data_IF_207395522325
#
_entry.id   IF_207395522325
#
_cell.length_a   1.000
_cell.length_b   1.000
_cell.length_c   1.000
_cell.angle_alpha   90.00
_cell.angle_beta   90.00
_cell.angle_gamma   90.00
#
_symmetry.space_group_name_H-M   'P 1'
#
loop_
_entity.id
_entity.type
_entity.pdbx_description
1 polymer ?
#
# COMPACT_ATOMS: atom_id res chain seq x y z
N UNK A 1 3.93 -16.33 -5.00
CA UNK A 1 2.41 -16.72 -5.06
C UNK A 1 1.51 -16.36 -3.79
N UNK A 2 1.97 -16.65 -2.49
CA UNK A 2 1.26 -16.55 -1.40
C UNK A 2 0.80 -15.57 -1.16
N UNK A 3 1.33 -14.62 -1.47
CA UNK A 3 1.29 -13.17 -1.37
C UNK A 3 0.10 -12.70 -2.80
N UNK A 4 0.12 -12.69 -3.87
CA UNK A 4 -0.85 -12.94 -4.34
C UNK A 4 -2.27 -14.00 -4.47
N UNK A 5 -2.20 -14.85 -3.81
CA UNK A 5 -3.45 -15.40 -2.86
C UNK A 5 -3.62 -15.18 -2.16
N UNK A 6 -3.33 -14.00 -0.87
CA UNK A 6 -3.81 -13.56 0.23
C UNK A 6 -4.42 -12.39 -0.73
N UNK A 7 -3.66 -11.33 -1.48
CA UNK A 7 -4.65 -10.19 -2.29
C UNK A 7 -6.01 -10.66 -3.14
N UNK A 8 -6.03 -12.06 -3.81
CA UNK A 8 -7.21 -12.03 -4.43
C UNK A 8 -8.28 -12.37 -3.94
N UNK A 9 -7.68 -13.45 -2.71
CA UNK A 9 -8.91 -13.89 -1.28
C UNK A 9 -9.34 -13.17 -0.15
N UNK A 10 -8.11 -12.39 0.47
CA UNK A 10 -8.32 -11.69 1.66
C UNK A 10 -9.06 -10.39 0.92
N UNK A 11 -8.19 -10.12 0.24
CA UNK A 11 -9.23 -8.27 -0.48
C UNK A 11 -10.59 -8.45 -0.03
N UNK A 12 -11.31 -9.38 -1.33
CA UNK A 12 -12.52 -9.26 -1.39
C UNK A 12 -13.32 -9.76 -0.36
N UNK A 13 -12.57 -10.81 1.12
CA UNK A 13 -13.55 -11.14 2.20
C UNK A 13 -13.65 -10.12 3.00
N UNK A 14 -12.33 -9.11 3.24
CA UNK A 14 -12.10 -7.78 3.73
C UNK A 14 -12.87 -6.77 3.53
N UNK A 15 -13.14 -6.73 2.70
CA UNK A 15 -14.21 -5.51 1.82
C UNK A 15 -15.64 -5.92 1.76
N UNK A 16 -15.69 -7.42 1.95
CA UNK A 16 -17.27 -8.05 1.72
C UNK A 16 -18.19 -7.84 3.60
N UNK A 17 -16.59 -8.03 4.87
CA UNK A 17 -17.13 -7.72 6.10
C UNK A 17 -17.04 -6.58 6.90
N UNK A 18 -15.74 -5.92 6.08
CA UNK A 18 -15.45 -4.65 6.55
C UNK A 18 -16.51 -3.45 5.56
N UNK A 19 -17.85 -2.93 5.89
CA UNK A 19 -18.59 -1.68 5.12
C UNK A 19 -18.38 -0.93 5.57
N UNK A 20 -17.54 -0.58 6.43
CA UNK A 20 -17.20 1.11 7.02
C UNK A 20 -15.84 1.56 6.26
N UNK A 21 -16.19 3.16 5.60
CA UNK A 21 -14.60 3.47 5.12
C UNK A 21 -13.87 3.57 6.04
N UNK A 22 -13.95 4.12 7.05
CA UNK A 22 -13.56 4.32 8.32
C UNK A 22 -12.39 2.95 8.90
N UNK A 23 -13.32 2.34 8.88
CA UNK A 23 -12.32 0.98 9.09
C UNK A 23 -11.92 0.48 8.57
N UNK A 24 -11.76 0.01 7.08
CA UNK A 24 -11.12 0.03 5.96
C UNK A 24 -9.65 0.76 6.45
N UNK A 25 -9.88 1.97 6.17
CA UNK A 25 -8.87 3.20 6.21
C UNK A 25 -7.77 3.06 7.44
N UNK A 26 -8.45 2.14 8.77
CA UNK A 26 -7.32 2.10 9.66
C UNK A 26 -6.56 0.39 9.83
N UNK A 27 -7.56 -0.40 8.89
CA UNK A 27 -6.75 -1.76 9.01
C UNK A 27 -5.80 -2.03 7.35
N UNK A 28 -5.86 -1.17 6.11
CA UNK A 28 -4.84 -0.88 5.48
C UNK A 28 -3.52 -0.42 6.21
N UNK A 29 -4.06 1.08 6.75
CA UNK A 29 -2.94 1.76 7.32
C UNK A 29 -2.17 1.51 8.53
N UNK A 30 -2.94 0.56 9.15
CA UNK A 30 -1.74 -0.31 10.53
C UNK A 30 -0.73 -1.26 9.41
N UNK A 31 -2.10 -2.29 8.43
CA UNK A 31 -1.02 -2.99 7.75
C UNK A 31 0.14 -2.56 7.11
N UNK A 32 0.26 -1.41 6.19
CA UNK A 32 1.24 -0.67 5.68
C UNK A 32 2.26 -0.52 6.50
N UNK A 33 1.75 0.47 7.98
CA UNK A 33 2.66 1.04 9.11
C UNK A 33 3.62 -0.20 9.59
N UNK A 34 2.80 -1.39 10.13
CA UNK A 34 4.00 -2.69 10.37
C UNK A 34 4.57 -2.93 9.55
N UNK A 35 3.90 -3.19 7.73
CA UNK A 35 5.05 -3.50 6.83
C UNK A 35 6.05 -2.70 6.99
N UNK A 36 5.99 -1.23 6.87
CA UNK A 36 7.31 0.09 6.85
C UNK A 36 7.87 -0.36 8.07
N UNK A 37 7.80 -0.76 9.32
CA UNK A 37 8.48 -0.73 10.26
C UNK A 37 9.19 -1.70 10.49
N UNK A 38 8.50 -2.82 10.28
CA UNK A 38 9.32 -4.64 10.08
C UNK A 38 10.23 -4.70 9.54
N UNK A 39 10.07 -3.89 7.75
CA UNK A 39 11.14 -4.03 7.00
C UNK A 39 12.60 -3.68 7.42
N UNK A 40 11.79 -1.62 7.69
CA UNK A 40 12.67 -0.96 7.94
C UNK A 40 13.96 -1.58 8.78
N UNK A 41 13.58 -2.41 10.25
CA UNK A 41 14.16 -2.91 11.24
C UNK A 41 14.85 -4.34 10.95
N UNK A 42 14.42 -4.75 9.94
CA UNK A 42 14.95 -5.87 9.87
C UNK A 42 15.93 -6.46 9.44
N UNK A 43 16.37 -7.68 10.50
CA UNK A 43 17.75 -8.21 10.65
C UNK A 43 18.10 -9.81 9.78
N UNK A 44 17.06 -9.88 10.04
CA UNK A 44 16.17 -11.56 9.87
C UNK A 44 16.26 -11.86 8.56
N UNK A 45 15.55 -12.99 7.29
CA UNK A 45 15.21 -13.00 6.04
C UNK A 45 13.34 -13.43 6.78
N UNK A 46 13.64 -13.72 7.75
CA UNK A 46 11.95 -14.44 8.51
C UNK A 46 10.95 -12.80 8.75
N UNK A 47 11.87 -11.64 9.26
CA UNK A 47 11.41 -10.60 9.41
C UNK A 47 11.24 -9.84 8.20
N UNK A 48 11.93 -9.70 6.86
CA UNK A 48 11.47 -9.62 5.84
C UNK A 48 10.31 -10.04 4.87
N UNK A 49 10.27 -11.30 5.04
CA UNK A 49 9.01 -12.37 4.76
C UNK A 49 7.37 -11.66 5.67
N UNK A 50 7.65 -11.28 6.82
CA UNK A 50 6.64 -10.66 7.85
C UNK A 50 6.01 -9.16 7.39
N UNK A 51 7.09 -8.52 7.04
CA UNK A 51 6.87 -7.36 6.08
C UNK A 51 6.48 -7.49 4.93
N UNK A 52 6.92 -8.01 4.11
CA UNK A 52 6.66 -8.36 3.08
C UNK A 52 4.99 -8.53 2.89
N UNK A 53 4.88 -9.43 3.86
CA UNK A 53 3.25 -10.08 3.75
C UNK A 53 2.35 -9.14 4.15
N UNK A 54 2.75 -7.99 5.07
CA UNK A 54 1.89 -7.09 5.61
C UNK A 54 1.54 -5.93 5.01
N UNK A 55 2.73 -5.76 4.13
CA UNK A 55 2.97 -4.99 2.52
C UNK A 55 1.84 -5.66 1.92
N UNK A 56 1.61 -6.19 1.23
CA UNK A 56 1.45 -6.95 0.23
C UNK A 56 -0.82 -7.22 0.55
N UNK A 57 -0.59 -7.69 2.12
CA UNK A 57 -2.20 -7.56 2.61
C UNK A 57 -2.53 -6.16 2.62
N UNK A 58 -1.81 -4.97 3.07
CA UNK A 58 -2.26 -3.46 2.95
C UNK A 58 -2.76 -3.23 1.24
N UNK A 59 -1.64 -3.72 0.74
CA UNK A 59 -1.83 -3.17 -0.66
C UNK A 59 -2.88 -3.75 -1.51
N UNK A 60 -2.94 -4.86 -0.74
CA UNK A 60 -4.43 -5.66 -1.61
C UNK A 60 -5.45 -5.37 -1.01
N UNK A 61 -6.16 -4.69 0.23
CA UNK A 61 -7.26 -3.86 0.25
C UNK A 61 -6.96 -2.76 -0.12
N UNK A 62 -5.96 -1.74 0.31
CA UNK A 62 -5.97 -0.39 0.03
C UNK A 62 -6.71 -0.39 -1.88
N UNK A 63 -5.61 -1.27 -2.72
CA UNK A 63 -5.93 -0.61 -3.76
C UNK A 63 -7.34 -0.43 -4.62
N UNK A 64 -8.08 -1.96 -4.88
CA UNK A 64 -9.30 -1.98 -4.60
C UNK A 64 -9.88 -1.03 -3.98
N UNK A 65 -9.88 -0.36 -2.69
CA UNK A 65 -10.67 0.76 -2.30
C UNK A 65 -11.07 1.89 -2.80
N UNK A 66 -9.78 2.43 -2.68
CA UNK A 66 -9.51 4.00 -3.04
C UNK A 66 -9.78 4.00 -5.01
N UNK A 67 -9.34 2.36 -5.45
CA UNK A 67 -10.29 2.64 -7.14
C UNK A 67 -11.23 2.65 -6.59
N UNK A 68 -12.20 1.88 -5.83
CA UNK A 68 -13.73 2.34 -6.53
C UNK A 68 -13.92 4.10 -5.63
N UNK A 69 -13.47 4.34 -4.98
CA UNK A 69 -13.55 5.38 -4.20
C UNK A 69 -13.71 6.71 -5.04
N UNK A 70 -12.45 6.91 -6.00
CA UNK A 70 -11.75 7.72 -7.12
C UNK A 70 -12.72 7.20 -8.46
N UNK A 71 -12.92 6.28 -8.59
CA UNK A 71 -14.10 5.94 -9.83
C UNK A 71 -15.85 6.23 -9.34
N UNK A 72 -16.60 6.48 -8.11
CA UNK A 72 -17.81 7.01 -7.53
C UNK A 72 -17.57 8.35 -7.67
N UNK A 73 -16.72 9.04 -7.81
CA UNK A 73 -16.41 10.72 -7.82
C UNK A 73 -16.69 10.93 -9.28
N UNK A 74 -16.58 10.23 -10.37
CA UNK A 74 -16.94 10.73 -11.85
C UNK A 74 -17.44 9.28 -12.31
N UNK A 75 -18.79 9.15 -12.05
CA UNK A 75 -18.84 7.69 -12.84
C UNK A 75 -19.25 8.28 -14.29
N UNK A 76 -19.36 9.36 -15.05
CA UNK A 76 -19.75 9.35 -16.44
C UNK A 76 -18.30 8.72 -16.94
N UNK A 77 -17.10 9.21 -16.46
CA UNK A 77 -15.78 9.13 -16.62
C UNK A 77 -14.87 7.74 -16.27
N UNK A 78 -15.80 7.09 -15.89
CA UNK A 78 -15.24 5.67 -15.04
C UNK A 78 -13.75 4.89 -15.46
N UNK A 79 -13.98 4.81 -17.15
CA UNK A 79 -12.78 4.32 -18.06
C UNK A 79 -11.99 5.08 -18.11
N UNK A 80 -12.02 6.24 -17.93
CA UNK A 80 -11.05 7.47 -18.40
C UNK A 80 -9.99 7.23 -17.03
N UNK A 81 -11.05 7.60 -15.83
CA UNK A 81 -10.16 7.37 -14.27
C UNK A 81 -9.74 6.17 -13.85
N UNK A 82 -10.13 5.27 -14.30
CA UNK A 82 -9.40 3.64 -14.18
C UNK A 82 -7.95 4.20 -14.99
N UNK A 83 -8.29 4.54 -16.48
CA UNK A 83 -6.85 4.21 -17.16
C UNK A 83 -5.74 5.57 -16.29
N UNK A 84 -6.08 7.09 -15.82
CA UNK A 84 -4.98 7.27 -15.33
C UNK A 84 -4.41 6.96 -13.99
N UNK A 85 -5.07 6.37 -13.17
CA UNK A 85 -5.00 5.69 -11.62
C UNK A 85 -4.01 4.68 -11.80
N UNK A 86 -4.39 4.19 -13.31
CA UNK A 86 -3.51 2.63 -13.68
C UNK A 86 -2.08 3.50 -13.96
N UNK A 87 -1.64 4.70 -15.07
CA UNK A 87 -0.62 5.59 -15.55
C UNK A 87 0.18 5.87 -13.93
N UNK A 88 -1.23 6.51 -13.00
CA UNK A 88 -0.30 7.06 -12.04
C UNK A 88 0.68 5.12 -10.51
N UNK A 89 -0.29 4.16 -10.64
CA UNK A 89 0.63 3.10 -10.26
C UNK A 89 2.01 2.98 -10.92
N UNK A 90 1.87 2.86 -12.55
CA UNK A 90 2.94 2.43 -13.44
C UNK A 90 4.38 3.82 -12.99
N UNK A 91 4.40 4.95 -12.90
CA UNK A 91 5.06 6.15 -12.40
C UNK A 91 5.53 5.46 -11.03
N UNK A 92 4.92 5.37 -10.14
CA UNK A 92 4.91 5.09 -8.61
C UNK A 92 5.78 3.00 -8.76
N UNK A 93 5.62 2.83 -9.41
CA UNK A 93 6.45 1.07 -9.77
C UNK A 93 7.88 1.98 -10.49
N UNK A 94 7.81 2.98 -11.23
CA UNK A 94 9.26 3.13 -11.82
C UNK A 94 9.70 3.73 -10.72
N UNK A 95 9.54 4.94 -10.36
CA UNK A 95 10.34 5.68 -9.47
C UNK A 95 10.37 5.07 -7.65
N UNK A 96 9.73 4.05 -7.41
CA UNK A 96 10.33 3.35 -6.64
C UNK A 96 10.67 2.10 -7.01
N UNK A 97 11.37 1.13 -7.92
CA UNK A 97 12.37 0.76 -8.42
C UNK A 97 13.61 1.27 -8.69
N UNK A 98 13.76 2.23 -9.36
CA UNK A 98 14.78 3.11 -9.29
C UNK A 98 15.27 3.60 -7.87
N UNK A 99 14.50 3.87 -6.98
CA UNK A 99 14.95 5.01 -6.05
C UNK A 99 15.13 3.63 -5.07
N UNK A 100 14.55 2.32 -4.99
CA UNK A 100 15.22 0.85 -4.38
C UNK A 100 16.29 0.35 -5.23
N UNK A 101 16.45 0.29 -6.30
CA UNK A 101 17.81 -0.35 -6.81
C UNK A 101 18.88 1.11 -6.26
N UNK A 102 18.58 2.39 -6.62
CA UNK A 102 20.13 3.40 -6.07
C UNK A 102 19.89 2.88 -4.96
N UNK A 103 19.27 2.94 -4.05
CA UNK A 103 19.31 2.60 -2.47
C UNK A 103 20.32 1.22 -2.23
N UNK A 104 19.86 0.22 -3.00
CA UNK A 104 20.65 -1.59 -2.79
C UNK A 104 21.82 -1.27 -3.00
N UNK A 105 22.27 -0.45 -4.55
CA UNK A 105 23.78 -0.20 -4.98
C UNK A 105 24.70 0.87 -4.12
N UNK A 106 24.21 1.63 -3.30
CA UNK A 106 24.94 2.62 -2.29
C UNK A 106 25.06 2.39 -0.91
N UNK A 107 23.68 1.29 -0.41
CA UNK A 107 23.82 1.58 0.85
C UNK A 107 23.15 -0.05 0.82
N UNK A 108 23.37 -0.78 0.76
CA UNK A 108 22.95 -2.22 0.38
C UNK A 108 22.47 -2.61 1.84
N UNK A 109 23.19 -2.57 2.95
CA UNK A 109 23.06 -2.73 4.73
C UNK A 109 21.63 -1.57 4.98
N UNK A 110 21.33 -0.83 4.28
CA UNK A 110 20.47 -0.09 5.33
C UNK A 110 19.10 0.39 3.69
N UNK A 111 18.98 -0.17 2.71
CA UNK A 111 18.28 -0.12 1.02
C UNK A 111 16.77 -0.31 2.43
N UNK A 112 16.55 -1.30 3.24
CA UNK A 112 15.43 -0.83 3.65
C UNK A 112 14.87 -0.14 4.77
N UNK A 113 15.58 0.40 5.45
CA UNK A 113 15.66 1.44 6.78
C UNK A 113 14.45 2.16 5.33
N UNK A 114 14.57 2.66 3.85
CA UNK A 114 13.54 3.56 3.61
C UNK A 114 12.26 3.51 3.93
N UNK A 115 11.53 2.13 3.90
CA UNK A 115 10.41 1.78 4.07
C UNK A 115 9.93 2.16 5.38
N UNK A 116 10.41 2.60 6.43
CA UNK A 116 10.23 3.33 7.16
C UNK A 116 9.55 4.87 7.63
N UNK A 117 9.67 5.25 6.50
CA UNK A 117 8.85 6.53 5.65
C UNK A 117 7.75 6.61 5.31
N UNK A 118 7.49 5.86 4.09
CA UNK A 118 5.96 5.55 3.42
C UNK A 118 5.05 5.50 4.38
N UNK A 119 5.45 4.52 5.29
CA UNK A 119 3.97 3.98 6.05
C UNK A 119 3.47 5.23 7.43
N UNK A 120 4.31 6.18 7.77
CA UNK A 120 3.39 7.12 8.51
C UNK A 120 3.56 8.18 7.92
N UNK A 121 4.00 8.26 6.89
CA UNK A 121 3.88 9.69 5.65
C UNK A 121 2.20 9.27 4.79
N UNK A 122 1.98 7.61 4.90
CA UNK A 122 0.75 7.20 4.39
C UNK A 122 -0.42 7.62 5.23
N UNK A 123 0.04 6.91 6.40
CA UNK A 123 -0.93 6.74 7.60
C UNK A 123 -1.30 8.80 8.01
N UNK A 124 -0.15 9.79 8.16
CA UNK A 124 -0.82 10.96 8.20
C UNK A 124 -1.30 11.59 7.08
N UNK A 125 -1.19 11.46 5.76
CA UNK A 125 -2.41 11.76 4.39
C UNK A 125 -3.82 10.96 4.92
N UNK A 126 -3.80 9.51 5.23
CA UNK A 126 -4.86 9.02 5.43
C UNK A 126 -5.73 9.65 6.49
N UNK A 127 -5.04 10.76 7.46
CA UNK A 127 -6.17 11.12 8.87
C UNK A 127 -6.34 12.67 8.20
N UNK A 128 -5.05 13.09 7.56
CA UNK A 128 -5.29 14.52 6.97
C UNK A 128 -6.18 14.54 5.91
N UNK A 129 -6.59 13.83 5.32
CA UNK A 129 -7.53 13.87 3.76
C UNK A 129 -9.37 13.62 4.98
N UNK A 130 -9.17 12.76 5.78
CA UNK A 130 -10.39 12.84 6.45
C UNK A 130 -10.88 14.09 7.55
N UNK A 131 -9.78 15.01 8.01
CA UNK A 131 -10.10 16.32 8.63
C UNK A 131 -10.81 17.39 7.21
N UNK A 132 -11.02 16.84 6.00
CA UNK A 132 -11.06 17.97 4.92
C UNK A 132 -12.80 17.19 4.88
N UNK A 133 -13.07 16.94 5.33
CA UNK A 133 -14.63 16.19 5.24
C UNK A 133 -15.30 16.53 6.07
#
# INVERSE_FOLDING_TARGET
>A
MLTSVVGLVLGPLVHARIRGTVALTMVWGAALLIAGVVLGVATTVFEIYVGVAFLAFGAAVLTPWYGSQVRQCQPDAHGEVGGRLTSTHTLGYIAGTLAGGWLLEVHPDRAMAAFVLPAPVLVLLAIKARTLE
#
